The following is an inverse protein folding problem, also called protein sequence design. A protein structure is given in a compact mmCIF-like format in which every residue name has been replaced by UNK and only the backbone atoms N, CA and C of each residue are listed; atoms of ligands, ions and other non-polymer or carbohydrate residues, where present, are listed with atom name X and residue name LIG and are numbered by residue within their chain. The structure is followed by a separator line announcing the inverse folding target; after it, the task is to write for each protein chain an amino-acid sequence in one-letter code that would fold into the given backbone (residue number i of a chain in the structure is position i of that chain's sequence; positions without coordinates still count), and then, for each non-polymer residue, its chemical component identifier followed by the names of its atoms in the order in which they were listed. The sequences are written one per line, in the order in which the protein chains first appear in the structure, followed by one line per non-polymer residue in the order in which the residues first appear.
data_IF_803205371870
#
_entry.id   IF_803205371870
#
_cell.length_a   1.000
_cell.length_b   1.000
_cell.length_c   1.000
_cell.angle_alpha   90.00
_cell.angle_beta   90.00
_cell.angle_gamma   90.00
#
_symmetry.space_group_name_H-M   'P 1'
#
loop_
_entity.id
_entity.type
_entity.pdbx_description
1 polymer ?
#
# COMPACT_ATOMS: atom_id res chain seq x y z
N UNK A 1 28.64 -4.95 26.68
CA UNK A 1 27.99 -5.27 25.20
C UNK A 1 26.42 -5.56 25.39
N UNK A 2 25.74 -4.42 25.03
CA UNK A 2 24.42 -5.03 25.14
C UNK A 2 23.60 -5.26 23.65
N UNK A 3 23.61 -6.10 23.05
CA UNK A 3 22.96 -6.48 22.27
C UNK A 3 21.63 -5.95 21.88
N UNK A 4 21.25 -4.29 21.17
CA UNK A 4 20.07 -3.99 21.13
C UNK A 4 19.30 -5.18 20.15
N UNK A 5 17.84 -5.79 20.60
CA UNK A 5 17.31 -6.59 19.49
C UNK A 5 16.43 -5.81 18.78
N UNK A 6 16.81 -5.39 17.66
CA UNK A 6 15.55 -4.60 16.66
C UNK A 6 14.60 -5.51 16.68
N UNK A 7 13.58 -5.02 17.46
CA UNK A 7 12.45 -5.88 17.41
C UNK A 7 12.00 -5.35 15.77
N UNK A 8 11.55 -6.36 15.42
CA UNK A 8 11.02 -6.04 13.75
C UNK A 8 9.48 -6.39 14.19
N UNK A 9 8.67 -5.42 14.00
CA UNK A 9 7.30 -5.99 14.32
C UNK A 9 6.81 -6.86 13.50
N UNK A 10 6.68 -8.34 13.99
CA UNK A 10 5.81 -8.96 13.20
C UNK A 10 4.40 -8.61 13.35
N UNK A 11 4.06 -7.86 12.20
CA UNK A 11 2.93 -7.22 12.00
C UNK A 11 1.65 -8.22 11.10
N UNK A 12 1.97 -9.28 11.16
CA UNK A 12 1.38 -10.42 10.49
C UNK A 12 -0.20 -10.24 10.32
N UNK A 13 -0.66 -9.61 11.11
CA UNK A 13 -1.91 -9.48 11.32
C UNK A 13 -2.39 -7.45 10.82
N UNK A 14 -3.54 -7.62 9.78
CA UNK A 14 -4.17 -6.69 9.21
C UNK A 14 -4.33 -5.48 9.91
N UNK A 15 -3.82 -4.91 10.73
CA UNK A 15 -4.13 -4.01 11.72
C UNK A 15 -5.90 -3.12 10.96
N UNK A 16 -6.75 -3.26 12.01
CA UNK A 16 -8.16 -3.42 11.71
C UNK A 16 -8.46 -2.22 10.97
N UNK A 17 -6.98 -0.72 11.25
CA UNK A 17 -7.70 0.34 10.17
C UNK A 17 -6.63 0.20 8.80
N UNK A 18 -6.69 -0.87 8.53
CA UNK A 18 -6.43 -1.28 7.06
C UNK A 18 -6.84 -2.49 6.52
N UNK A 19 -7.72 -3.30 7.21
CA UNK A 19 -8.48 -4.30 7.06
C UNK A 19 -9.93 -3.74 6.12
N UNK A 20 -9.37 -3.73 4.88
CA UNK A 20 -10.40 -3.20 3.43
C UNK A 20 -11.02 -4.84 3.33
N UNK A 21 -10.81 -6.09 4.09
CA UNK A 21 -11.68 -7.39 3.59
C UNK A 21 -12.77 -7.37 4.54
N UNK A 22 -13.25 -6.45 5.53
CA UNK A 22 -14.32 -7.30 6.71
C UNK A 22 -15.40 -5.95 5.98
N UNK A 23 -14.60 -4.63 5.80
CA UNK A 23 -15.55 -3.46 5.80
C UNK A 23 -15.10 -2.62 7.57
N UNK A 24 -13.85 -3.12 7.93
CA UNK A 24 -13.62 -3.15 8.90
C UNK A 24 -12.80 -1.44 9.20
N UNK A 25 -13.03 -0.12 10.39
CA UNK A 25 -13.54 0.67 10.28
C UNK A 25 -12.03 1.28 10.18
N UNK A 26 -10.95 1.47 9.57
CA UNK A 26 -9.84 1.96 9.83
C UNK A 26 -10.00 3.91 10.32
N UNK A 27 -8.49 4.01 10.37
CA UNK A 27 -8.28 5.79 10.74
C UNK A 27 -8.63 6.62 9.78
N UNK A 28 -9.18 6.22 8.42
CA UNK A 28 -9.69 7.15 7.38
C UNK A 28 -11.30 6.50 7.52
N UNK A 29 -11.57 5.66 7.59
CA UNK A 29 -13.44 5.46 7.37
C UNK A 29 -14.24 6.57 7.40
N UNK A 30 -13.80 7.51 8.74
CA UNK A 30 -14.86 8.55 8.47
C UNK A 30 -14.62 9.29 7.54
N UNK A 31 -13.42 9.56 6.67
CA UNK A 31 -13.32 10.38 5.64
C UNK A 31 -13.53 9.67 4.09
N UNK A 32 -13.85 8.04 4.61
CA UNK A 32 -14.41 7.42 3.48
C UNK A 32 -16.23 7.38 3.58
N UNK A 33 -16.90 7.07 4.24
CA UNK A 33 -18.11 7.31 4.35
C UNK A 33 -19.10 8.34 4.01
N UNK A 34 -18.42 9.71 3.71
CA UNK A 34 -18.63 10.42 2.60
C UNK A 34 -18.74 10.67 1.46
N UNK A 35 -18.17 9.39 0.88
CA UNK A 35 -17.91 9.74 -1.21
C UNK A 35 -17.36 10.61 -1.11
N UNK A 36 -16.55 11.39 0.05
CA UNK A 36 -15.36 12.39 -0.18
C UNK A 36 -13.94 12.23 -0.60
N UNK A 37 -13.34 11.48 -0.69
CA UNK A 37 -12.30 11.12 -1.18
C UNK A 37 -12.18 10.74 -2.69
N UNK A 38 -11.84 11.82 -3.70
CA UNK A 38 -11.52 12.09 -5.36
C UNK A 38 -10.86 10.09 -5.20
N UNK A 39 -11.17 9.26 -6.06
CA UNK A 39 -10.67 8.29 -6.84
C UNK A 39 -9.06 8.71 -6.64
N UNK A 40 -8.67 7.52 -6.12
CA UNK A 40 -7.14 7.89 -6.13
C UNK A 40 -6.57 7.15 -7.54
N UNK A 41 -6.15 8.01 -8.51
CA UNK A 41 -5.75 7.66 -10.05
C UNK A 41 -4.68 6.68 -9.72
N UNK A 42 -4.18 5.77 -10.90
CA UNK A 42 -3.36 4.55 -10.82
C UNK A 42 -3.32 3.40 -9.82
N UNK A 43 -4.30 3.85 -8.99
CA UNK A 43 -4.66 2.68 -7.38
C UNK A 43 -5.99 1.94 -8.00
N UNK A 44 -5.69 0.53 -8.01
CA UNK A 44 -6.78 -0.14 -8.10
C UNK A 44 -6.47 -1.37 -6.92
N UNK A 45 -7.80 -1.66 -6.47
CA UNK A 45 -7.29 -2.66 -5.14
C UNK A 45 -7.75 -3.79 -6.21
N UNK A 46 -7.00 -5.14 -5.17
CA UNK A 46 -7.42 -6.76 -5.85
C UNK A 46 -7.85 -6.98 -4.99
N UNK A 47 -8.99 -8.18 -5.52
CA UNK A 47 -10.21 -8.75 -4.62
C UNK A 47 -9.81 -10.51 -5.11
N UNK A 48 -10.07 -10.91 -3.87
CA UNK A 48 -10.44 -12.33 -4.10
C UNK A 48 -11.44 -12.51 -4.42
N UNK A 49 -12.33 -14.31 -4.33
CA UNK A 49 -13.56 -14.56 -5.68
C UNK A 49 -14.67 -14.28 -4.09
N UNK A 50 -14.53 -13.61 -2.64
CA UNK A 50 -14.97 -13.61 -2.21
C UNK A 50 -14.92 -11.76 -1.52
N UNK A 51 -14.33 -10.94 -2.58
CA UNK A 51 -14.69 -9.73 -2.92
C UNK A 51 -13.90 -8.92 -1.47
N UNK A 52 -12.81 -9.84 -0.68
CA UNK A 52 -12.22 -9.10 0.09
C UNK A 52 -10.88 -8.71 -0.73
N UNK A 53 -10.38 -7.38 -0.64
CA UNK A 53 -9.25 -6.85 -0.89
C UNK A 53 -7.88 -7.26 -0.58
N UNK A 54 -7.11 -8.38 -1.35
CA UNK A 54 -5.26 -8.83 -1.19
C UNK A 54 -4.41 -8.21 -1.35
N UNK A 55 -4.36 -7.44 -2.28
CA UNK A 55 -3.83 -6.47 -2.26
C UNK A 55 -4.20 -5.51 -3.33
N UNK A 56 -3.12 -4.44 -3.84
CA UNK A 56 -3.11 -2.90 -4.45
C UNK A 56 -2.01 -3.27 -5.66
N UNK A 57 -2.40 -2.83 -6.70
CA UNK A 57 -2.16 -2.40 -8.10
C UNK A 57 -1.98 -0.72 -7.80
N UNK A 58 -0.97 -0.64 -8.33
CA UNK A 58 -0.24 0.27 -8.83
C UNK A 58 0.78 0.73 -9.86
N UNK A 59 -0.15 2.07 -10.39
CA UNK A 59 0.56 2.40 -11.94
C UNK A 59 1.80 3.43 -11.55
N UNK A 60 2.76 2.80 -11.88
CA UNK A 60 4.44 3.20 -11.44
C UNK A 60 4.59 4.64 -11.97
N UNK A 61 3.78 4.89 -13.58
CA UNK A 61 3.85 6.25 -14.41
C UNK A 61 3.37 7.03 -13.96
N UNK A 62 2.19 7.28 -12.90
CA UNK A 62 1.63 7.83 -12.35
C UNK A 62 2.38 8.37 -10.90
N UNK A 63 3.14 7.41 -10.38
CA UNK A 63 3.46 7.60 -8.91
C UNK A 63 4.84 7.23 -8.57
N UNK A 64 5.71 7.08 -9.61
CA UNK A 64 7.05 6.51 -9.45
C UNK A 64 7.91 7.64 -8.71
N UNK A 65 7.91 8.95 -8.38
CA UNK A 65 8.40 9.68 -7.36
C UNK A 65 8.15 9.11 -5.94
N UNK A 66 6.42 8.96 -5.70
CA UNK A 66 6.19 8.25 -4.48
C UNK A 66 6.66 7.12 -4.07
N UNK A 67 6.37 6.28 -5.02
CA UNK A 67 7.37 4.74 -5.08
C UNK A 67 8.56 4.75 -4.20
N UNK A 68 9.54 5.68 -5.06
CA UNK A 68 11.07 5.70 -4.89
C UNK A 68 10.80 6.07 -3.65
N UNK A 69 10.32 6.86 -3.03
CA UNK A 69 10.42 7.48 -1.50
C UNK A 69 10.20 6.72 -0.78
N UNK A 70 8.97 6.29 -1.05
CA UNK A 70 8.96 4.78 0.21
C UNK A 70 9.40 4.11 0.42
N UNK A 71 9.40 3.16 -0.95
CA UNK A 71 10.57 1.64 -0.95
C UNK A 71 11.74 1.87 -0.95
N UNK A 72 12.60 3.03 -0.47
CA UNK A 72 14.07 3.33 -0.37
C UNK A 72 13.72 3.30 1.07
N UNK A 73 13.08 3.25 2.58
CA UNK A 73 12.57 3.18 3.67
C UNK A 73 12.68 1.60 4.12
N UNK A 74 12.37 0.55 2.61
CA UNK A 74 12.26 -0.52 2.76
C UNK A 74 13.49 -1.59 2.22
N UNK A 75 14.86 -1.32 2.57
CA UNK A 75 15.61 -2.35 2.13
C UNK A 75 15.57 -3.54 1.87
N UNK A 76 15.20 -4.03 3.04
CA UNK A 76 14.79 -5.71 2.94
C UNK A 76 13.76 -6.28 2.28
N UNK A 77 12.85 -5.72 1.51
CA UNK A 77 11.58 -6.09 1.34
C UNK A 77 11.90 -7.13 0.42
N UNK A 78 11.43 -8.38 0.55
CA UNK A 78 11.42 -8.85 -0.74
C UNK A 78 10.21 -9.43 -0.89
N UNK A 79 10.47 -10.25 -2.71
CA UNK A 79 9.19 -10.28 -3.11
C UNK A 79 8.15 -9.20 -3.79
N UNK A 80 8.87 -8.41 -4.27
CA UNK A 80 7.88 -7.29 -5.27
C UNK A 80 8.05 -7.83 -6.42
N UNK A 81 6.45 -7.78 -6.72
CA UNK A 81 6.13 -8.44 -8.29
C UNK A 81 5.75 -7.11 -9.00
N UNK A 82 6.56 -6.81 -10.12
CA UNK A 82 6.59 -5.79 -11.20
C UNK A 82 5.93 -6.30 -12.28
N UNK A 83 4.96 -5.30 -12.96
CA UNK A 83 4.40 -5.71 -14.35
C UNK A 83 5.50 -4.69 -15.02
N UNK A 84 5.92 -4.94 -15.92
CA UNK A 84 6.99 -4.43 -17.13
C UNK A 84 7.00 -4.47 -18.48
N UNK A 85 7.03 -3.35 -19.24
CA UNK A 85 6.74 -3.33 -20.59
C UNK A 85 7.63 -3.98 -21.51
N UNK A 86 7.04 -3.81 -22.77
CA UNK A 86 7.94 -4.45 -23.79
C UNK A 86 9.46 -4.54 -23.95
N UNK A 87 9.93 -3.47 -23.14
CA UNK A 87 11.52 -2.60 -23.07
C UNK A 87 12.10 -3.29 -21.85
N UNK A 88 11.03 -3.28 -20.84
CA UNK A 88 11.64 -3.67 -18.99
C UNK A 88 11.80 -2.86 -18.38
N UNK A 89 11.00 -1.83 -18.82
CA UNK A 89 10.66 -0.80 -17.86
C UNK A 89 9.19 -0.87 -17.21
N UNK A 90 9.62 -0.99 -15.26
CA UNK A 90 8.67 -0.93 -14.58
C UNK A 90 7.61 -0.22 -14.67
N UNK A 91 6.38 -0.53 -14.81
CA UNK A 91 5.26 0.28 -15.26
C UNK A 91 4.09 0.52 -14.38
N UNK A 92 3.92 -1.20 -13.07
CA UNK A 92 3.17 -0.74 -11.91
C UNK A 92 3.57 -2.08 -11.25
N UNK A 93 3.03 -1.62 -9.61
CA UNK A 93 3.71 -2.49 -9.14
C UNK A 93 2.52 -3.62 -8.37
N UNK A 94 2.38 -4.96 -8.42
CA UNK A 94 1.53 -5.38 -7.50
C UNK A 94 1.93 -5.61 -5.81
N UNK A 95 1.13 -5.55 -4.59
CA UNK A 95 1.44 -5.24 -3.88
C UNK A 95 0.62 -6.32 -2.80
N UNK A 96 1.07 -7.79 -2.55
CA UNK A 96 0.16 -8.01 -1.44
C UNK A 96 -0.21 -7.71 -0.23
N UNK A 97 -1.08 -7.82 0.22
CA UNK A 97 -1.25 -7.55 2.04
C UNK A 97 -0.67 -8.02 2.97
N UNK A 98 -0.80 -9.76 3.01
CA UNK A 98 0.11 -10.53 3.43
C UNK A 98 1.17 -10.13 3.80
N UNK A 99 1.86 -9.25 3.00
CA UNK A 99 3.54 -9.44 2.55
C UNK A 99 3.82 -8.49 2.60
N UNK A 100 2.77 -7.56 1.89
CA UNK A 100 3.56 -5.86 2.12
C UNK A 100 2.75 -4.72 2.59
N UNK A 101 2.03 -5.35 3.65
CA UNK A 101 0.48 -4.38 4.20
C UNK A 101 1.07 -2.99 5.10
N UNK A 102 2.47 -2.97 5.91
CA UNK A 102 3.13 -1.57 6.03
C UNK A 102 3.57 -0.64 5.21
N UNK A 103 4.05 -1.59 3.87
CA UNK A 103 4.59 -0.56 2.85
C UNK A 103 3.56 0.24 1.99
N UNK A 104 2.42 -1.18 2.24
CA UNK A 104 0.74 0.00 1.61
C UNK A 104 0.35 0.99 2.17
N UNK A 105 0.46 0.90 3.94
CA UNK A 105 -0.05 1.64 4.59
C UNK A 105 0.84 3.34 4.58
N UNK A 106 2.21 3.23 4.53
CA UNK A 106 2.95 3.70 4.30
C UNK A 106 2.55 5.09 2.76
N UNK A 107 2.40 4.17 1.67
CA UNK A 107 1.80 4.47 0.58
C UNK A 107 0.75 5.28 0.54
N UNK A 108 0.07 4.50 1.03
CA UNK A 108 -1.36 5.40 1.05
C UNK A 108 -1.37 6.49 2.10
N UNK A 109 -0.67 6.23 2.91
CA UNK A 109 -1.14 7.85 4.00
C UNK A 109 -0.34 8.92 3.10
N UNK A 110 0.68 8.86 2.19
CA UNK A 110 1.09 9.82 1.62
C UNK A 110 0.14 10.29 0.39
N UNK A 111 -0.62 9.46 -0.27
CA UNK A 111 -1.77 9.82 -1.03
C UNK A 111 -2.84 10.52 -1.13
N UNK A 112 -3.33 10.16 0.91
CA UNK A 112 -4.28 10.94 0.95
C UNK A 112 -3.63 12.18 1.73
N UNK A 113 -2.26 12.15 2.17
CA UNK A 113 -1.58 13.80 2.70
C UNK A 113 -1.71 14.91 1.24
N UNK A 114 -1.43 13.90 0.08
CA UNK A 114 -1.15 14.74 -1.19
C UNK A 114 -2.52 15.27 -1.73
N UNK A 115 -3.76 14.25 -1.26
CA UNK A 115 -5.00 14.90 -1.78
C UNK A 115 -5.66 15.96 -1.06
N UNK A 116 -5.39 15.92 0.24
CA UNK A 116 -5.83 16.75 1.25
C UNK A 116 -5.01 18.20 1.36
N UNK A 117 -4.14 18.38 0.64
CA UNK A 117 -3.13 19.40 0.27
C UNK A 117 -3.40 20.57 -1.18
N UNK A 118 -4.21 19.35 -1.97
CA UNK A 118 -4.66 20.55 -3.24
C UNK A 118 -6.27 21.09 -2.69
#
# INVERSE_FOLDING_TARGET
MNKTKINQPQDTEMLDEYDFSQGVRGKYHQAYQNNNLPKLQGIQFLTDQKNRRTGVFIDLLSHQQLWETVINQYPHLGNIHFLTDSQGQQIAVILNFQEHLTLWQDIYDHLIADLMNE
#
